data_IF_446327512556
#
_entry.id   IF_446327512556
#
_cell.length_a   1.000
_cell.length_b   1.000
_cell.length_c   1.000
_cell.angle_alpha   90.00
_cell.angle_beta   90.00
_cell.angle_gamma   90.00
#
_symmetry.space_group_name_H-M   'P 1'
#
loop_
_entity.id
_entity.type
_entity.pdbx_description
1 polymer ?
#
# COMPACT_ATOMS: atom_id res chain seq x y z
N UNK A 1 -11.53 -9.11 -12.11
CA UNK A 1 -10.11 -8.51 -12.28
C UNK A 1 -10.30 -6.94 -13.57
N UNK A 2 -10.02 -6.12 -13.67
CA UNK A 2 -9.97 -5.22 -14.28
C UNK A 2 -8.79 -5.20 -15.55
N UNK A 3 -8.06 -5.62 -15.55
CA UNK A 3 -6.94 -6.26 -16.68
C UNK A 3 -7.46 -6.38 -18.10
N UNK A 4 -8.86 -6.20 -18.50
CA UNK A 4 -9.34 -6.65 -19.52
C UNK A 4 -9.75 -5.44 -20.04
N UNK A 5 -10.48 -4.28 -19.20
CA UNK A 5 -10.45 -3.01 -19.91
C UNK A 5 -9.00 -2.20 -19.72
N UNK A 6 -7.90 -2.38 -18.90
CA UNK A 6 -6.81 -1.87 -19.45
C UNK A 6 -5.97 -1.61 -20.79
N UNK A 7 -6.15 -3.77 -21.39
CA UNK A 7 -6.07 -3.89 -22.51
C UNK A 7 -6.78 -3.04 -23.99
N UNK A 8 -8.00 -3.11 -23.31
CA UNK A 8 -8.98 -2.47 -24.41
C UNK A 8 -9.23 -0.91 -24.60
N UNK A 9 -8.46 -0.37 -23.46
CA UNK A 9 -7.87 1.36 -23.48
C UNK A 9 -6.64 0.96 -24.34
N UNK A 10 -5.62 0.60 -24.11
CA UNK A 10 -5.00 0.19 -24.79
C UNK A 10 -4.83 -0.08 -26.60
N UNK A 11 -5.27 -1.09 -27.09
CA UNK A 11 -5.86 -1.72 -28.03
C UNK A 11 -7.04 0.03 -28.64
N UNK A 12 -7.67 0.79 -27.95
CA UNK A 12 -8.35 1.89 -28.63
C UNK A 12 -7.84 2.52 -29.55
N UNK A 13 -6.58 2.17 -29.95
CA UNK A 13 -5.67 3.47 -30.46
C UNK A 13 -4.19 3.00 -30.96
N UNK A 14 -3.75 3.12 -32.76
CA UNK A 14 -2.16 2.37 -32.74
C UNK A 14 -1.38 3.31 -32.44
N UNK A 15 -0.51 2.53 -31.43
CA UNK A 15 0.90 3.58 -30.27
C UNK A 15 2.01 2.81 -31.67
N UNK A 16 3.03 3.97 -31.40
CA UNK A 16 4.52 3.76 -32.01
C UNK A 16 5.51 3.45 -31.05
N UNK A 17 5.91 2.74 -31.00
CA UNK A 17 7.70 2.86 -30.45
C UNK A 17 7.45 3.63 -29.66
N UNK A 18 7.93 5.07 -29.89
CA UNK A 18 8.20 5.80 -29.27
C UNK A 18 6.99 6.41 -27.81
N UNK A 19 5.89 5.79 -28.02
CA UNK A 19 4.39 5.91 -27.38
C UNK A 19 4.82 5.24 -25.76
N UNK A 20 5.43 3.99 -26.27
CA UNK A 20 6.09 2.97 -25.15
C UNK A 20 6.93 3.19 -23.94
N UNK A 21 7.14 3.12 -22.79
CA UNK A 21 6.24 2.23 -22.35
C UNK A 21 4.95 3.46 -21.88
N UNK A 22 3.78 2.76 -21.94
CA UNK A 22 2.51 3.41 -21.39
C UNK A 22 2.49 2.64 -20.18
N UNK A 23 1.82 3.37 -19.15
CA UNK A 23 1.42 2.92 -17.52
C UNK A 23 0.20 3.17 -17.73
N UNK A 24 -0.79 2.30 -16.92
CA UNK A 24 -1.97 2.66 -16.50
C UNK A 24 -1.97 2.45 -15.23
N UNK A 25 -2.55 3.26 -13.97
CA UNK A 25 -2.75 2.92 -12.68
C UNK A 25 -4.26 2.73 -12.28
N UNK A 26 -5.06 2.29 -11.51
CA UNK A 26 -6.19 2.45 -10.89
C UNK A 26 -6.63 2.03 -9.66
N UNK A 27 -7.71 2.24 -8.91
CA UNK A 27 -7.57 2.26 -7.24
C UNK A 27 -8.70 1.06 -7.75
N UNK A 28 -8.88 -0.49 -7.88
CA UNK A 28 -9.91 -0.94 -8.61
C UNK A 28 -10.70 -2.10 -7.96
N UNK A 29 -12.36 -1.89 -8.04
CA UNK A 29 -12.96 -2.76 -7.57
C UNK A 29 -12.97 -3.98 -8.18
N UNK A 30 -12.60 -5.07 -7.63
CA UNK A 30 -12.21 -6.39 -8.47
C UNK A 30 -13.30 -7.31 -7.48
N UNK A 31 -13.96 -8.22 -8.64
CA UNK A 31 -14.66 -9.52 -7.88
C UNK A 31 -14.20 -10.79 -7.84
N UNK A 32 -14.19 -11.37 -7.08
CA UNK A 32 -13.80 -12.97 -7.41
C UNK A 32 -14.32 -13.75 -6.45
N UNK A 33 -15.33 -15.00 -7.36
CA UNK A 33 -16.14 -16.09 -6.59
C UNK A 33 -15.32 -16.95 -5.72
N UNK A 34 -14.83 -16.65 -4.41
CA UNK A 34 -13.93 -17.32 -3.37
C UNK A 34 -15.04 -18.51 -2.86
N UNK A 35 -14.82 -19.36 -2.61
CA UNK A 35 -15.38 -20.62 -2.18
C UNK A 35 -15.73 -19.94 -0.78
N UNK A 36 -16.64 -20.22 -0.39
CA UNK A 36 -17.18 -19.83 0.96
C UNK A 36 -16.58 -20.58 2.00
N UNK A 37 -15.43 -21.45 2.42
CA UNK A 37 -14.83 -21.83 3.32
C UNK A 37 -13.06 -20.94 3.11
N UNK A 38 -12.96 -20.38 1.55
CA UNK A 38 -11.52 -19.53 1.78
C UNK A 38 -11.74 -17.77 2.31
N UNK A 39 -13.30 -17.47 2.25
CA UNK A 39 -13.19 -16.44 2.63
C UNK A 39 -12.84 -15.82 4.33
N UNK A 40 -12.29 -14.81 4.29
CA UNK A 40 -11.59 -14.86 6.07
C UNK A 40 -11.52 -13.08 6.27
N UNK A 41 -12.17 -12.85 7.14
CA UNK A 41 -12.37 -11.55 7.45
C UNK A 41 -12.37 -10.65 6.08
N UNK A 42 -11.46 -9.43 6.44
CA UNK A 42 -11.28 -8.58 5.39
C UNK A 42 -9.81 -8.99 4.39
N UNK A 43 -8.88 -9.82 4.94
CA UNK A 43 -8.06 -10.34 4.48
C UNK A 43 -8.26 -11.14 3.00
N UNK A 44 -9.88 -11.86 3.01
CA UNK A 44 -9.86 -12.75 1.69
C UNK A 44 -11.54 -12.74 1.49
N UNK A 45 -11.94 -11.29 0.98
CA UNK A 45 -13.26 -11.09 0.32
C UNK A 45 -13.42 -11.62 -0.97
N UNK A 46 -14.77 -11.44 -1.31
CA UNK A 46 -15.26 -11.56 -2.47
C UNK A 46 -15.15 -10.23 -3.40
N UNK A 47 -15.58 -9.31 -3.27
CA UNK A 47 -15.44 -7.85 -3.41
C UNK A 47 -14.02 -6.90 -2.37
N UNK A 48 -13.07 -6.92 -3.50
CA UNK A 48 -11.97 -5.91 -2.51
C UNK A 48 -11.47 -4.46 -3.57
N UNK A 49 -10.48 -4.02 -3.26
CA UNK A 49 -10.20 -2.83 -3.86
C UNK A 49 -8.71 -3.25 -3.79
N UNK A 50 -8.66 -3.23 -5.11
CA UNK A 50 -6.51 -3.44 -5.66
C UNK A 50 -6.03 -2.23 -5.94
N UNK A 51 -4.63 -2.17 -5.72
CA UNK A 51 -3.74 -1.33 -6.20
C UNK A 51 -3.21 -1.93 -7.55
N UNK A 52 -4.17 -1.49 -8.59
CA UNK A 52 -3.94 -2.54 -10.29
C UNK A 52 -3.02 -1.73 -10.85
N UNK A 53 -1.77 -2.27 -11.64
CA UNK A 53 -1.31 -1.54 -12.47
C UNK A 53 -0.88 -2.73 -13.86
N UNK A 54 -0.83 -1.95 -14.98
CA UNK A 54 -0.54 -2.54 -16.18
C UNK A 54 0.04 -1.35 -17.20
N UNK A 55 1.78 -2.07 -17.77
CA UNK A 55 2.53 -1.21 -18.26
C UNK A 55 3.11 -1.87 -19.26
N UNK A 56 2.11 -1.66 -20.51
CA UNK A 56 2.65 -1.77 -21.88
C UNK A 56 3.87 -1.75 -22.09
N UNK A 57 4.86 -2.25 -22.82
CA UNK A 57 6.27 -1.93 -23.06
C UNK A 57 6.98 -2.77 -23.91
N UNK A 58 7.91 -2.42 -24.84
CA UNK A 58 8.62 -2.89 -25.94
C UNK A 58 9.58 -4.19 -24.97
N UNK A 59 10.12 -5.25 -25.52
CA UNK A 59 10.92 -6.26 -25.03
C UNK A 59 12.18 -5.36 -24.48
N UNK A 60 12.34 -4.72 -24.96
CA UNK A 60 13.89 -4.27 -23.84
C UNK A 60 13.84 -3.12 -23.36
N UNK A 61 12.75 -2.66 -23.02
CA UNK A 61 12.25 -2.09 -21.79
C UNK A 61 11.85 -2.32 -20.52
N UNK A 62 11.35 -4.18 -20.47
CA UNK A 62 11.50 -5.15 -19.42
C UNK A 62 12.00 -4.98 -18.42
N UNK A 63 13.59 -5.02 -18.49
CA UNK A 63 14.15 -4.69 -17.58
C UNK A 63 14.06 -3.54 -16.69
N UNK A 64 14.22 -2.41 -17.38
CA UNK A 64 13.69 -0.97 -16.72
C UNK A 64 12.44 -1.23 -15.97
N UNK A 65 11.79 -1.66 -16.55
CA UNK A 65 10.07 -0.95 -15.98
C UNK A 65 10.14 -2.18 -14.59
N UNK A 66 10.54 -3.36 -15.11
CA UNK A 66 10.54 -4.09 -13.60
C UNK A 66 11.46 -3.67 -12.46
N UNK A 67 12.67 -3.26 -12.74
CA UNK A 67 13.69 -2.44 -11.98
C UNK A 67 12.83 -1.39 -11.02
N UNK A 68 12.13 -0.43 -11.90
CA UNK A 68 11.65 0.39 -11.28
C UNK A 68 10.25 -0.16 -10.32
N UNK A 69 9.51 -0.63 -10.94
CA UNK A 69 8.71 -1.45 -10.04
C UNK A 69 8.81 -1.96 -8.49
N UNK A 70 10.05 -2.44 -8.85
CA UNK A 70 11.36 -3.46 -7.56
C UNK A 70 11.22 -2.14 -6.70
N UNK A 71 12.07 -0.89 -7.23
CA UNK A 71 12.10 0.30 -6.17
C UNK A 71 11.16 0.71 -5.55
N UNK A 72 10.38 1.11 -6.31
CA UNK A 72 8.73 1.42 -6.12
C UNK A 72 8.60 0.95 -4.81
N UNK A 73 8.06 -0.30 -5.12
CA UNK A 73 8.47 -1.65 -3.48
C UNK A 73 8.97 -1.31 -2.35
N UNK A 74 10.29 -1.44 -2.57
CA UNK A 74 10.94 -1.20 -1.66
C UNK A 74 10.97 0.75 -1.04
N UNK A 75 11.01 1.40 -1.67
CA UNK A 75 10.48 2.74 -1.21
C UNK A 75 9.11 2.75 -0.39
N UNK A 76 7.52 1.92 -0.61
CA UNK A 76 6.94 2.41 -0.04
C UNK A 76 7.05 1.44 1.18
N UNK A 77 7.68 -0.12 1.27
CA UNK A 77 8.27 -0.59 2.47
C UNK A 77 8.76 -0.32 3.35
N UNK A 78 9.85 0.77 2.94
CA UNK A 78 10.42 1.80 4.03
C UNK A 78 9.26 2.48 4.46
N UNK A 79 8.70 3.23 3.37
CA UNK A 79 7.43 4.20 4.34
C UNK A 79 6.71 3.27 5.32
N UNK A 80 6.10 2.55 5.75
CA UNK A 80 5.56 1.42 6.20
C UNK A 80 6.59 0.80 7.44
N UNK A 81 7.83 0.67 7.48
CA UNK A 81 9.09 0.27 7.63
C UNK A 81 9.10 -1.28 7.99
N UNK A 82 8.46 -1.57 6.87
CA UNK A 82 8.86 -3.43 6.48
C UNK A 82 10.14 -3.65 6.24
N UNK A 83 10.57 -4.31 7.66
CA UNK A 83 12.58 -4.56 7.55
C UNK A 83 12.28 -6.36 6.72
N UNK A 84 11.60 -7.23 7.19
CA UNK A 84 11.12 -8.64 7.63
C UNK A 84 10.61 -9.43 6.21
N UNK A 85 11.24 -9.01 4.71
CA UNK A 85 10.10 -9.37 3.26
C UNK A 85 11.68 -10.30 2.54
N UNK A 86 10.94 -11.28 1.88
CA UNK A 86 11.30 -12.02 0.91
C UNK A 86 11.21 -11.99 -0.43
N UNK A 87 11.98 -11.93 -1.81
CA UNK A 87 11.54 -11.79 -3.35
C UNK A 87 11.25 -13.48 -3.46
N UNK A 88 10.32 -14.12 -3.70
CA UNK A 88 9.82 -15.23 -4.35
C UNK A 88 10.05 -15.35 -5.83
N UNK A 89 10.50 -15.87 -6.57
CA UNK A 89 10.68 -16.03 -8.06
C UNK A 89 9.39 -17.33 -8.31
N UNK A 90 8.39 -17.03 -8.75
CA UNK A 90 7.08 -17.91 -9.07
C UNK A 90 6.86 -18.39 -10.29
N UNK A 91 7.66 -19.58 -10.93
CA UNK A 91 7.56 -19.89 -11.67
C UNK A 91 6.34 -21.45 -12.05
N UNK A 92 6.11 -21.71 -13.65
CA UNK A 92 5.31 -22.48 -13.99
C UNK A 92 5.49 -24.05 -13.39
N UNK A 93 4.37 -24.73 -12.90
CA UNK A 93 4.67 -25.90 -12.74
C UNK A 93 4.94 -27.04 -14.16
N UNK A 94 6.05 -27.46 -14.59
CA UNK A 94 6.16 -28.35 -15.81
C UNK A 94 5.62 -29.62 -16.03
N UNK A 95 5.23 -29.95 -14.79
CA UNK A 95 4.17 -31.21 -14.94
C UNK A 95 2.72 -31.15 -15.11
N UNK A 96 2.60 -29.89 -14.60
CA UNK A 96 0.88 -29.58 -14.88
C UNK A 96 0.19 -28.54 -16.30
N UNK A 97 1.08 -28.93 -17.31
CA UNK A 97 0.93 -27.92 -18.54
C UNK A 97 -0.37 -27.25 -19.04
N UNK A 98 -0.94 -27.90 -18.77
CA UNK A 98 -3.01 -27.81 -18.48
C UNK A 98 -3.23 -26.40 -18.03
N UNK A 99 -2.85 -26.00 -16.65
CA UNK A 99 -2.86 -25.02 -16.02
C UNK A 99 -2.05 -23.73 -16.95
N UNK A 100 -1.32 -23.98 -17.93
CA UNK A 100 -0.86 -22.59 -17.67
C UNK A 100 -0.79 -22.00 -20.02
N UNK A 101 -0.73 -20.99 -20.21
CA UNK A 101 -1.31 -20.46 -21.16
C UNK A 101 0.18 -20.75 -22.06
N UNK A 102 -0.04 -20.92 -23.17
CA UNK A 102 1.34 -20.56 -24.30
C UNK A 102 2.33 -21.61 -24.46
N UNK A 103 3.43 -21.23 -25.42
CA UNK A 103 4.25 -22.34 -25.59
C UNK A 103 5.82 -21.91 -24.44
N UNK A 104 6.43 -23.29 -24.70
CA UNK A 104 7.34 -23.38 -23.51
C UNK A 104 8.51 -22.59 -24.11
N UNK A 105 8.82 -21.87 -25.17
CA UNK A 105 9.96 -20.53 -25.51
C UNK A 105 9.62 -19.93 -24.65
N UNK A 106 8.64 -18.69 -24.90
CA UNK A 106 7.63 -17.91 -24.03
C UNK A 106 7.88 -17.82 -22.72
N UNK A 107 7.91 -18.89 -21.97
CA UNK A 107 8.32 -19.36 -20.60
C UNK A 107 9.19 -19.43 -20.04
N UNK A 108 10.12 -19.64 -20.76
CA UNK A 108 11.45 -19.77 -20.26
C UNK A 108 12.20 -18.63 -20.91
N UNK A 109 11.90 -17.87 -22.11
CA UNK A 109 12.05 -16.30 -22.16
C UNK A 109 11.57 -15.58 -21.14
N UNK A 110 10.34 -15.69 -20.37
CA UNK A 110 9.41 -14.95 -19.38
C UNK A 110 10.45 -15.25 -17.95
N UNK A 111 10.78 -16.37 -17.98
CA UNK A 111 11.21 -16.68 -16.39
C UNK A 111 12.80 -16.55 -16.69
N UNK A 112 13.43 -16.59 -17.50
CA UNK A 112 14.73 -16.29 -17.45
C UNK A 112 15.02 -14.36 -17.28
N UNK A 113 13.98 -13.84 -18.04
CA UNK A 113 13.94 -12.34 -17.72
C UNK A 113 14.22 -12.13 -16.42
N UNK A 114 13.06 -12.32 -15.85
CA UNK A 114 12.54 -11.95 -14.02
C UNK A 114 13.67 -12.74 -13.31
N UNK A 115 14.15 -13.91 -13.66
CA UNK A 115 15.58 -14.71 -13.00
C UNK A 115 16.54 -13.29 -13.03
N UNK A 116 16.42 -12.90 -14.20
CA UNK A 116 18.06 -12.21 -14.57
C UNK A 116 17.63 -10.61 -13.44
N UNK A 117 16.29 -10.49 -13.94
CA UNK A 117 16.92 -9.29 -13.00
C UNK A 117 16.97 -9.40 -11.32
N UNK A 118 16.23 -10.47 -11.21
CA UNK A 118 16.36 -10.36 -9.58
C UNK A 118 17.80 -10.62 -9.12
N UNK A 119 18.40 -11.32 -10.00
CA UNK A 119 19.73 -11.49 -9.89
C UNK A 119 20.75 -9.87 -10.04
N UNK A 120 20.20 -9.03 -10.95
CA UNK A 120 21.19 -7.69 -10.81
C UNK A 120 20.38 -7.33 -9.75
N UNK A 121 19.30 -6.92 -8.93
CA UNK A 121 19.32 -6.42 -8.00
C UNK A 121 19.94 -6.14 -6.79
N UNK A 122 20.69 -7.56 -6.75
CA UNK A 122 21.41 -8.03 -5.29
C UNK A 122 20.33 -8.09 -4.29
N UNK A 123 18.97 -8.50 -4.64
CA UNK A 123 17.88 -9.14 -3.11
C UNK A 123 18.48 -10.57 -3.58
N UNK A 124 18.28 -11.46 -1.78
CA UNK A 124 17.99 -12.59 -1.68
C UNK A 124 16.91 -12.97 -2.51
N UNK A 125 16.51 -13.50 -3.09
CA UNK A 125 15.04 -14.59 -3.84
C UNK A 125 15.64 -16.14 -3.39
N UNK A 126 14.42 -17.03 -3.35
CA UNK A 126 14.14 -18.04 -3.87
C UNK A 126 13.36 -18.45 -4.97
N UNK A 127 12.95 -19.52 -5.77
CA UNK A 127 12.51 -19.82 -6.62
C UNK A 127 11.36 -20.92 -6.19
N UNK A 128 10.10 -20.77 -6.53
CA UNK A 128 9.20 -21.85 -6.20
C UNK A 128 8.14 -22.56 -7.80
N UNK A 129 7.92 -23.20 -7.72
CA UNK A 129 7.33 -24.36 -8.78
C UNK A 129 5.90 -24.30 -8.72
N UNK A 130 5.26 -24.21 -9.87
CA UNK A 130 3.48 -23.91 -9.56
C UNK A 130 3.04 -22.90 -8.83
N UNK A 131 3.97 -21.91 -8.53
CA UNK A 131 3.10 -20.65 -7.97
C UNK A 131 3.09 -19.43 -8.90
N UNK A 132 3.09 -19.77 -10.24
CA UNK A 132 3.29 -18.79 -11.90
C UNK A 132 1.62 -18.35 -11.64
N UNK A 133 1.53 -17.47 -12.29
CA UNK A 133 -0.20 -17.00 -12.77
C UNK A 133 -0.06 -17.99 -14.46
N UNK A 134 -1.89 -18.28 -14.76
CA UNK A 134 -1.79 -18.84 -15.59
C UNK A 134 -0.84 -18.13 -16.98
N UNK A 135 -0.93 -17.35 -17.26
CA UNK A 135 -0.11 -16.48 -18.37
C UNK A 135 1.01 -15.85 -18.20
N UNK A 136 1.85 -16.01 -16.95
CA UNK A 136 3.01 -15.58 -16.83
C UNK A 136 3.81 -15.83 -15.57
N UNK A 137 5.02 -16.30 -15.26
CA UNK A 137 6.02 -15.91 -14.45
C UNK A 137 5.77 -14.36 -13.72
N UNK A 138 5.21 -14.32 -12.25
CA UNK A 138 6.03 -13.38 -11.10
C UNK A 138 7.18 -13.45 -10.13
N UNK A 139 7.17 -12.56 -9.93
CA UNK A 139 8.34 -11.56 -8.38
C UNK A 139 7.19 -11.55 -7.47
N UNK A 140 7.16 -12.36 -6.48
CA UNK A 140 5.98 -11.77 -5.33
C UNK A 140 6.78 -11.82 -4.24
N UNK A 141 6.69 -10.27 -3.23
CA UNK A 141 7.26 -10.31 -2.36
C UNK A 141 6.56 -10.32 -1.04
N UNK A 142 6.88 -11.46 -0.35
CA UNK A 142 5.97 -11.86 1.07
C UNK A 142 6.97 -11.14 2.24
N UNK A 143 5.73 -10.84 3.12
CA UNK A 143 6.29 -10.21 4.75
C UNK A 143 5.85 -10.94 5.77
N UNK A 144 6.50 -10.71 6.16
CA UNK A 144 6.33 -12.14 7.15
C UNK A 144 5.51 -11.01 8.41
N UNK A 145 4.00 -11.83 8.52
CA UNK A 145 3.49 -11.07 9.62
C UNK A 145 3.70 -11.54 11.04
N UNK A 146 3.04 -10.84 12.00
CA UNK A 146 3.25 -10.48 13.39
C UNK A 146 2.70 -12.17 14.01
N UNK A 147 1.92 -12.89 13.45
CA UNK A 147 1.34 -14.09 13.79
C UNK A 147 2.50 -15.34 13.18
N UNK A 148 4.08 -14.81 12.15
CA UNK A 148 4.53 -15.72 11.44
C UNK A 148 4.54 -16.61 10.16
N UNK A 149 3.37 -15.57 9.44
CA UNK A 149 3.09 -16.68 8.41
C UNK A 149 3.68 -15.27 7.13
N UNK A 150 3.94 -16.01 5.90
CA UNK A 150 4.81 -14.94 4.91
C UNK A 150 2.82 -14.63 4.02
N UNK A 151 3.19 -13.46 3.89
CA UNK A 151 1.60 -12.93 3.02
C UNK A 151 2.52 -12.17 2.10
N UNK A 152 1.29 -12.43 0.74
CA UNK A 152 2.16 -11.90 -0.47
C UNK A 152 1.46 -10.10 -0.30
N UNK A 153 2.30 -9.43 -0.23
CA UNK A 153 1.47 -8.19 -0.24
C UNK A 153 2.14 -7.77 -1.73
N UNK A 154 3.24 -7.82 -2.38
CA UNK A 154 3.46 -7.21 -3.71
C UNK A 154 4.02 -8.32 -4.58
N UNK A 155 3.55 -8.19 -6.34
CA UNK A 155 3.52 -8.72 -7.12
C UNK A 155 3.92 -7.97 -8.44
N UNK A 156 5.15 -8.36 -9.24
CA UNK A 156 5.21 -8.01 -10.39
C UNK A 156 4.98 -9.31 -11.62
N UNK A 157 3.91 -9.17 -12.62
CA UNK A 157 3.73 -9.95 -13.12
C UNK A 157 4.27 -10.25 -14.56
N UNK A 158 5.21 -10.71 -14.91
CA UNK A 158 5.21 -10.72 -16.85
C UNK A 158 4.70 -11.44 -17.94
N UNK A 159 3.76 -10.81 -18.89
CA UNK A 159 3.11 -11.20 -19.59
C UNK A 159 2.90 -10.80 -20.75
N UNK A 160 3.62 -11.99 -21.37
CA UNK A 160 3.73 -12.08 -23.30
C UNK A 160 2.26 -13.15 -23.69
N UNK A 161 1.45 -13.25 -23.38
CA UNK A 161 0.40 -14.58 -23.82
C UNK A 161 -0.96 -13.92 -23.93
N UNK A 162 -1.03 -12.99 -23.00
CA UNK A 162 -2.80 -11.83 -23.26
C UNK A 162 -2.44 -10.84 -23.89
N UNK A 163 -1.33 -10.16 -24.34
CA UNK A 163 -1.19 -9.58 -25.63
C UNK A 163 -2.14 -10.46 -26.71
N UNK A 164 -1.22 -11.53 -27.45
CA UNK A 164 -2.03 -11.96 -28.26
C UNK A 164 -2.73 -12.72 -28.11
N UNK A 165 -3.67 -13.10 -27.30
CA UNK A 165 -4.70 -13.49 -27.34
C UNK A 165 -6.32 -11.90 -27.48
N UNK A 166 -5.90 -10.63 -27.36
CA UNK A 166 -6.21 -9.48 -27.38
C UNK A 166 -5.74 -8.72 -28.68
N UNK A 167 -5.34 -9.58 -29.63
CA UNK A 167 -4.17 -8.69 -30.22
C UNK A 167 -3.60 -7.59 -30.25
N UNK A 168 -3.32 -7.13 -29.26
CA UNK A 168 -2.68 -6.17 -28.68
C UNK A 168 -1.58 -5.40 -30.01
N UNK A 169 -1.55 -4.17 -30.23
CA UNK A 169 -0.02 -4.09 -31.77
C UNK A 169 0.16 -2.76 -31.16
N UNK A 170 1.47 -2.51 -31.54
CA UNK A 170 1.68 -1.28 -31.81
C UNK A 170 3.30 -1.34 -32.96
N UNK A 171 3.24 0.17 -33.55
CA UNK A 171 4.37 0.06 -35.01
C UNK A 171 6.08 -0.12 -34.39
N UNK A 172 6.86 -0.65 -34.26
CA UNK A 172 7.81 -0.70 -34.44
C UNK A 172 9.23 0.51 -35.25
N UNK A 173 10.44 0.39 -34.62
CA UNK A 173 11.11 1.12 -35.62
C UNK A 173 11.65 0.87 -37.40
N UNK A 174 10.96 -0.70 -37.57
CA UNK A 174 10.79 -0.97 -38.61
C UNK A 174 9.65 -0.87 -39.68
N UNK A 175 8.32 -0.25 -39.19
CA UNK A 175 7.05 0.15 -39.40
C UNK A 175 6.20 -1.04 -39.61
N UNK A 176 6.45 -2.04 -38.68
CA UNK A 176 6.01 -3.32 -38.71
C UNK A 176 5.11 -3.02 -36.65
N UNK A 177 3.57 -3.95 -37.43
CA UNK A 177 2.76 -4.05 -36.21
C UNK A 177 3.58 -5.20 -35.81
N UNK A 178 3.99 -5.62 -33.88
CA UNK A 178 5.12 -6.27 -33.43
C UNK A 178 3.80 -6.24 -31.99
N UNK A 179 3.96 -7.13 -30.72
CA UNK A 179 3.31 -7.39 -30.20
C UNK A 179 3.68 -6.79 -28.77
N UNK A 180 3.15 -5.94 -27.86
CA UNK A 180 3.70 -5.26 -26.56
C UNK A 180 3.86 -6.31 -25.49
N UNK A 181 4.82 -6.23 -24.74
CA UNK A 181 4.75 -6.97 -23.45
C UNK A 181 3.97 -6.29 -22.39
N UNK A 182 3.63 -7.01 -21.16
CA UNK A 182 2.42 -6.44 -20.42
C UNK A 182 2.97 -7.05 -19.11
N UNK A 183 3.42 -6.23 -18.20
CA UNK A 183 3.87 -6.32 -17.10
C UNK A 183 2.65 -5.63 -15.71
N UNK A 184 1.97 -6.54 -15.50
CA UNK A 184 0.96 -6.50 -14.26
C UNK A 184 2.12 -6.31 -13.05
N UNK A 185 1.08 -5.19 -12.28
CA UNK A 185 1.96 -4.84 -10.81
C UNK A 185 0.66 -4.63 -9.73
N UNK A 186 1.13 -5.26 -8.47
CA UNK A 186 0.37 -4.59 -7.37
C UNK A 186 1.20 -4.46 -5.85
N UNK A 187 1.53 -2.94 -5.99
CA UNK A 187 2.28 -2.63 -4.78
C UNK A 187 1.92 -3.05 -3.32
N UNK A 188 0.58 -2.41 -3.06
CA UNK A 188 0.07 -2.72 -1.99
C UNK A 188 -0.78 -4.19 -1.94
N UNK A 189 -1.11 -4.57 -3.18
CA UNK A 189 -1.70 -5.17 -3.52
C UNK A 189 -3.31 -5.26 -3.00
N UNK A 190 -3.97 -6.29 -2.53
CA UNK A 190 -5.66 -6.30 -1.97
C UNK A 190 -5.39 -4.92 -0.80
N UNK A 191 -6.27 -3.64 -1.14
CA UNK A 191 -6.30 -2.83 0.13
C UNK A 191 -6.44 -3.36 1.49
N UNK A 192 -8.03 -3.66 1.33
CA UNK A 192 -8.23 -4.90 2.50
C UNK A 192 -8.22 -5.92 3.18
N UNK A 193 -6.54 -6.59 2.50
CA UNK A 193 -5.79 -7.28 2.88
C UNK A 193 -4.83 -6.61 3.91
N UNK A 194 -4.20 -5.38 2.90
CA UNK A 194 -3.41 -4.60 3.42
C UNK A 194 -3.15 -3.95 4.49
N UNK A 195 -4.94 -3.70 5.12
CA UNK A 195 -4.94 -2.65 6.34
C UNK A 195 -5.28 -3.61 7.15
N UNK A 196 -5.43 -5.32 7.02
CA UNK A 196 -5.85 -5.81 7.91
C UNK A 196 -4.34 -6.59 8.35
N UNK A 197 -3.56 -6.34 7.63
CA UNK A 197 -2.08 -6.93 7.79
C UNK A 197 -1.23 -5.97 8.69
N UNK A 198 -1.50 -4.53 8.03
CA UNK A 198 -1.22 -3.49 8.84
C UNK A 198 -1.66 -3.38 10.39
N UNK A 199 -2.61 -3.61 10.43
CA UNK A 199 -3.58 -3.60 11.91
C UNK A 199 -2.97 -4.49 13.07
N UNK A 200 -2.44 -5.65 12.51
CA UNK A 200 -1.89 -6.53 13.33
C UNK A 200 -0.79 -6.44 13.50
N UNK A 201 0.10 -6.13 12.74
CA UNK A 201 1.88 -5.15 12.80
C UNK A 201 2.02 -4.42 13.80
N UNK A 202 1.19 -3.48 13.63
CA UNK A 202 0.55 -2.47 14.65
C UNK A 202 0.38 -2.52 15.57
N UNK A 203 -0.49 -3.85 15.85
CA UNK A 203 -2.03 -4.11 17.05
C UNK A 203 -2.60 -2.87 17.30
N UNK A 204 -2.71 -2.00 16.14
CA UNK A 204 -3.90 -1.37 15.48
C UNK A 204 -3.11 0.23 16.20
N UNK A 205 -1.80 0.42 16.54
CA UNK A 205 -1.13 1.44 16.91
C UNK A 205 -0.67 2.18 15.80
N UNK A 206 -1.55 2.94 14.87
CA UNK A 206 -1.40 3.37 13.59
C UNK A 206 0.14 4.06 13.31
N UNK A 207 1.03 4.16 12.44
CA UNK A 207 2.29 5.68 12.83
C UNK A 207 1.11 6.74 12.81
N UNK A 208 1.53 7.84 12.89
CA UNK A 208 0.60 9.38 12.97
C UNK A 208 0.34 9.37 11.73
N UNK A 209 1.00 9.56 10.41
CA UNK A 209 0.96 9.70 9.34
C UNK A 209 -0.48 8.63 8.66
N UNK A 210 -0.74 7.78 9.02
CA UNK A 210 -1.68 7.08 8.53
C UNK A 210 -3.15 6.76 9.30
N UNK A 211 -2.76 7.17 11.23
CA UNK A 211 -3.77 7.30 12.18
C UNK A 211 -5.34 8.25 11.19
N UNK A 212 -6.51 7.25 11.56
CA UNK A 212 -7.72 8.01 10.66
C UNK A 212 -8.28 9.51 12.02
N UNK A 213 -7.84 9.87 13.30
CA UNK A 213 -7.67 10.58 13.78
C UNK A 213 -6.32 10.83 14.45
N UNK A 214 -5.23 12.00 14.23
CA UNK A 214 -4.54 11.76 14.94
C UNK A 214 -3.78 12.52 16.45
N UNK A 215 -5.22 13.30 16.50
CA UNK A 215 -4.95 14.09 17.73
C UNK A 215 -6.20 14.07 18.19
N UNK A 216 -6.28 14.10 19.73
CA UNK A 216 -7.43 13.97 20.79
C UNK A 216 -7.54 14.75 21.46
N UNK A 217 -8.37 15.69 21.27
CA UNK A 217 -8.57 16.96 22.34
C UNK A 217 -9.73 16.72 23.76
N UNK A 218 -8.51 16.80 24.89
CA UNK A 218 -9.72 16.24 25.89
C UNK A 218 -9.95 17.88 26.67
N UNK A 219 -11.09 18.50 26.93
CA UNK A 219 -11.28 19.75 27.68
C UNK A 219 -11.72 19.15 29.20
N UNK A 220 -10.63 19.80 30.10
CA UNK A 220 -11.23 18.82 31.65
C UNK A 220 -12.47 19.49 31.87
N UNK A 221 -13.02 20.78 31.72
CA UNK A 221 -14.43 21.12 31.72
C UNK A 221 -14.86 21.98 30.64
N UNK A 222 -16.01 21.68 29.81
CA UNK A 222 -16.66 22.21 29.10
C UNK A 222 -17.04 23.92 29.32
N UNK A 223 -17.61 24.18 30.71
CA UNK A 223 -17.64 25.41 30.71
C UNK A 223 -16.73 26.07 30.55
N UNK A 224 -15.35 26.19 31.36
CA UNK A 224 -13.67 26.90 31.37
C UNK A 224 -12.90 26.41 30.07
N UNK A 225 -12.65 25.20 29.41
CA UNK A 225 -11.89 25.21 28.49
C UNK A 225 -12.06 24.54 27.23
N UNK A 226 -13.22 24.45 26.77
CA UNK A 226 -14.17 24.20 25.50
C UNK A 226 -13.58 25.17 24.24
N UNK A 227 -13.85 26.67 25.10
CA UNK A 227 -13.51 27.59 23.63
C UNK A 227 -12.15 27.16 23.42
N UNK A 228 -11.25 27.33 24.41
CA UNK A 228 -9.39 27.16 23.52
C UNK A 228 -9.73 25.71 23.24
N UNK A 229 -10.49 25.18 23.42
CA UNK A 229 -10.44 23.80 22.90
C UNK A 229 -10.98 23.78 21.54
N UNK A 230 -11.45 24.59 21.14
CA UNK A 230 -12.28 24.84 19.64
C UNK A 230 -10.85 25.60 18.78
N UNK A 231 -10.50 26.65 19.72
CA UNK A 231 -8.97 27.56 19.43
C UNK A 231 -7.94 26.47 18.55
N UNK A 232 -7.76 25.34 19.32
CA UNK A 232 -6.72 24.43 18.95
C UNK A 232 -6.88 23.30 18.36
N UNK A 233 -8.31 23.21 18.24
CA UNK A 233 -8.95 22.41 16.93
C UNK A 233 -8.63 22.97 15.31
N UNK A 234 -9.46 24.29 15.80
CA UNK A 234 -9.67 24.71 14.23
C UNK A 234 -7.91 24.77 13.83
N UNK A 235 -7.17 25.34 14.75
CA UNK A 235 -5.84 25.54 14.30
C UNK A 235 -5.35 24.26 13.63
N UNK A 236 -5.08 23.43 14.56
CA UNK A 236 -4.87 22.26 14.13
C UNK A 236 -5.36 21.66 12.64
N UNK A 237 -6.83 21.29 12.42
CA UNK A 237 -7.19 21.17 11.16
C UNK A 237 -7.04 21.99 9.95
N UNK A 238 -6.74 23.59 10.47
CA UNK A 238 -6.23 24.36 9.27
C UNK A 238 -4.88 23.97 8.72
N UNK A 239 -4.22 23.11 9.65
CA UNK A 239 -2.84 22.75 9.68
C UNK A 239 -2.47 21.42 8.30
N UNK A 240 -4.15 21.03 8.25
CA UNK A 240 -4.00 19.44 7.60
C UNK A 240 -3.84 18.28 8.51
N UNK A 241 -4.05 18.78 10.11
CA UNK A 241 -3.98 17.58 11.08
C UNK A 241 -5.52 17.06 11.23
N UNK A 242 -5.90 15.71 11.66
CA UNK A 242 -6.85 15.25 11.69
C UNK A 242 -7.15 14.55 13.05
N UNK A 243 -8.39 15.73 13.60
CA UNK A 243 -8.95 15.88 15.32
C UNK A 243 -9.69 15.25 15.61
N UNK A 244 -9.48 14.62 16.49
CA UNK A 244 -10.82 14.30 17.15
C UNK A 244 -11.45 15.65 18.62
N UNK A 245 -12.57 16.33 19.02
CA UNK A 245 -12.53 16.54 19.90
C UNK A 245 -13.57 16.05 21.15
N UNK A 246 -13.53 15.94 21.85
CA UNK A 246 -14.09 14.95 22.80
C UNK A 246 -14.65 15.82 23.71
N UNK A 247 -16.01 16.62 23.66
CA UNK A 247 -16.44 17.53 24.35
C UNK A 247 -17.98 17.16 25.13
N UNK A 248 -18.01 15.65 25.01
CA UNK A 248 -18.45 15.10 25.74
C UNK A 248 -18.88 15.64 27.10
N UNK A 249 -19.99 15.47 27.95
CA UNK A 249 -20.29 15.95 29.23
C UNK A 249 -19.77 14.69 30.19
N UNK A 250 -18.95 13.81 30.10
CA UNK A 250 -17.83 12.70 30.64
C UNK A 250 -16.88 13.34 31.49
N UNK A 251 -16.12 12.39 32.67
CA UNK A 251 -14.94 12.58 33.33
C UNK A 251 -13.99 11.98 32.48
N UNK A 252 -12.95 13.35 32.47
CA UNK A 252 -11.64 13.25 32.16
C UNK A 252 -11.02 11.82 32.07
N UNK A 253 -11.12 11.42 33.35
CA UNK A 253 -10.82 10.12 33.07
C UNK A 253 -11.56 8.97 32.38
N UNK A 254 -12.20 8.90 32.28
CA UNK A 254 -13.15 8.07 30.89
C UNK A 254 -13.09 8.48 29.92
N UNK A 255 -12.74 9.51 29.46
CA UNK A 255 -12.33 10.22 28.50
C UNK A 255 -10.89 9.74 27.88
N UNK A 256 -10.14 9.72 28.53
CA UNK A 256 -8.98 9.81 28.64
C UNK A 256 -8.93 8.07 28.20
N UNK A 257 -9.08 6.92 29.01
CA UNK A 257 -9.42 5.71 28.82
C UNK A 257 -9.70 5.28 28.02
N UNK A 258 -10.92 5.84 27.14
CA UNK A 258 -11.47 5.73 25.62
C UNK A 258 -10.43 6.07 24.59
N UNK A 259 -9.89 7.35 25.07
CA UNK A 259 -8.64 7.59 23.66
C UNK A 259 -7.64 6.82 24.05
N UNK A 260 -7.42 6.64 25.02
CA UNK A 260 -6.07 5.26 24.91
C UNK A 260 -6.65 3.83 24.42
N UNK A 261 -7.84 3.75 24.36
CA UNK A 261 -8.41 2.23 24.20
C UNK A 261 -8.42 2.66 22.75
N UNK A 262 -8.79 3.41 21.47
CA UNK A 262 -8.77 4.00 21.00
C UNK A 262 -7.48 4.39 19.66
N UNK A 263 -6.54 3.91 20.89
CA UNK A 263 -4.75 3.54 20.18
C UNK A 263 -4.93 5.62 19.28
N UNK A 264 -5.32 6.58 20.07
CA UNK A 264 -4.70 7.70 19.71
C UNK A 264 -3.27 8.26 19.56
N UNK A 265 -2.73 8.53 18.78
CA UNK A 265 -1.32 8.43 18.21
C UNK A 265 -1.24 10.04 19.82
N UNK A 266 -1.92 11.20 19.59
CA UNK A 266 -1.62 12.09 20.57
C UNK A 266 -2.96 12.84 21.26
N UNK A 267 -3.07 12.70 22.78
CA UNK A 267 -4.30 12.86 23.18
C UNK A 267 -3.57 13.57 23.96
N UNK A 268 -4.63 15.03 24.14
CA UNK A 268 -4.48 16.48 24.63
C UNK A 268 -5.36 16.71 25.93
N UNK A 269 -5.02 16.51 26.75
CA UNK A 269 -5.39 17.38 27.75
C UNK A 269 -5.51 18.80 28.35
N UNK A 270 -6.89 19.99 28.22
CA UNK A 270 -6.89 21.14 28.47
C UNK A 270 -7.27 21.35 29.49
N UNK A 271 -6.69 22.16 30.42
CA UNK A 271 -7.13 22.54 31.69
C UNK A 271 -7.12 23.95 31.90
N UNK A 272 -6.72 24.38 33.53
CA UNK A 272 -6.71 25.76 33.37
C UNK A 272 -5.30 26.39 33.24
N UNK A 273 -4.12 25.91 33.37
CA UNK A 273 -2.92 26.04 32.82
C UNK A 273 -2.36 26.45 31.64
N UNK A 274 -3.52 24.94 30.70
CA UNK A 274 -3.12 25.04 29.28
C UNK A 274 -4.07 26.57 28.62
N UNK A 275 -5.11 26.55 29.00
CA UNK A 275 -6.26 27.82 28.68
C UNK A 275 -5.89 29.55 28.94
N UNK A 276 -4.68 29.27 29.98
CA UNK A 276 -4.36 30.59 30.96
C UNK A 276 -2.80 31.06 30.06
N UNK A 277 -2.18 29.69 29.82
CA UNK A 277 -0.98 29.95 28.87
C UNK A 277 -1.06 30.00 27.30
N UNK A 278 -1.80 29.69 27.01
CA UNK A 278 -2.01 29.04 25.87
C UNK A 278 -1.36 28.00 25.30
N UNK A 279 -0.61 26.76 26.23
CA UNK A 279 0.23 26.09 25.46
C UNK A 279 -1.18 24.78 25.64
N UNK A 280 -0.71 23.70 25.31
CA UNK A 280 -0.68 22.34 25.24
C UNK A 280 -0.08 21.57 25.90
N UNK A 281 -0.33 20.31 26.57
CA UNK A 281 0.05 19.54 27.20
C UNK A 281 -0.90 17.99 26.80
N UNK A 282 0.16 16.83 26.23
CA UNK A 282 0.03 15.74 25.68
C UNK A 282 0.58 14.85 26.11
N UNK A 283 -0.16 13.68 25.71
CA UNK A 283 0.63 12.20 25.67
C UNK A 283 -0.09 11.36 24.44
N UNK A 284 1.13 10.20 24.65
CA UNK A 284 0.76 9.32 23.61
C UNK A 284 -0.37 7.88 24.21
N UNK A 285 -0.88 7.13 23.41
CA UNK A 285 -1.53 6.55 23.74
C UNK A 285 -0.68 5.35 24.27
N UNK A 286 0.75 5.14 24.12
CA UNK A 286 1.48 4.09 24.24
C UNK A 286 2.81 4.62 25.52
N UNK A 287 2.67 5.85 25.98
CA UNK A 287 3.25 6.57 27.25
C UNK A 287 2.61 6.85 27.99
N UNK A 288 2.44 7.38 29.59
CA UNK A 288 2.25 7.84 30.28
C UNK A 288 3.00 9.15 30.85
N UNK A 289 3.99 9.79 29.62
CA UNK A 289 4.74 11.19 29.98
C UNK A 289 4.08 12.10 29.23
N UNK A 290 3.84 13.31 29.98
CA UNK A 290 3.56 14.14 29.65
C UNK A 290 4.34 15.25 29.08
N UNK A 291 4.14 15.60 28.54
CA UNK A 291 5.18 17.07 27.52
C UNK A 291 3.71 17.73 27.37
N UNK A 292 4.36 19.04 27.37
CA UNK A 292 3.75 20.50 27.64
C UNK A 292 4.82 21.60 26.46
N UNK A 293 4.10 22.26 25.67
CA UNK A 293 4.56 22.63 24.56
C UNK A 293 3.53 23.77 24.10
N UNK A 294 3.85 25.22 23.50
CA UNK A 294 3.07 25.87 22.93
C UNK A 294 2.75 25.15 21.31
N UNK A 295 1.98 25.89 21.48
CA UNK A 295 0.81 25.29 20.53
C UNK A 295 1.13 24.79 19.04
N UNK A 296 2.11 26.16 18.77
CA UNK A 296 3.16 26.42 17.54
C UNK A 296 3.82 25.42 17.41
N UNK A 297 4.43 25.14 18.09
CA UNK A 297 5.89 23.71 18.70
C UNK A 297 5.19 22.63 18.34
N UNK A 298 3.86 22.20 18.73
CA UNK A 298 3.28 21.16 18.60
C UNK A 298 2.77 20.72 17.21
N UNK A 299 2.30 21.68 16.18
CA UNK A 299 1.70 21.72 15.42
C UNK A 299 3.11 21.11 14.22
N UNK A 300 4.24 22.06 14.78
CA UNK A 300 5.31 22.05 13.92
C UNK A 300 6.04 20.78 13.89
N UNK A 301 5.96 20.01 15.25
CA UNK A 301 6.12 18.58 15.37
C UNK A 301 5.21 17.41 14.63
N UNK A 302 4.26 17.40 14.84
CA UNK A 302 2.91 16.93 14.29
C UNK A 302 3.32 16.88 12.62
N UNK A 303 3.25 18.00 12.15
CA UNK A 303 3.66 17.68 10.69
C UNK A 303 5.14 17.44 10.24
N UNK A 304 5.83 17.78 10.75
CA UNK A 304 7.60 16.92 10.73
C UNK A 304 7.43 15.86 10.83
N UNK A 305 6.52 15.36 12.16
CA UNK A 305 6.40 13.87 11.90
C UNK A 305 5.63 13.18 10.88
N UNK A 306 4.48 13.77 10.50
CA UNK A 306 3.10 13.45 9.59
C UNK A 306 4.47 13.21 8.13
N UNK A 307 5.33 14.30 8.20
CA UNK A 307 5.90 14.46 6.56
C UNK A 307 7.12 13.29 6.32
N UNK A 308 7.81 13.83 7.39
CA UNK A 308 8.97 12.40 7.58
C UNK A 308 8.12 11.06 7.50
N UNK A 309 6.91 10.50 7.75
CA UNK A 309 6.38 9.33 8.12
C UNK A 309 6.96 8.02 9.32
N UNK A 310 6.96 9.15 10.30
CA UNK A 310 7.62 8.59 11.62
C UNK A 310 6.89 7.59 11.70
N UNK A 311 7.33 6.63 12.45
CA UNK A 311 7.30 4.84 12.74
C UNK A 311 6.72 5.48 14.26
#
# INVERSE_FOLDING_TARGET
MNCQHNRMMFKNRLHSYRDLPIRIAEIANDFRYEASGAVCGIERTRAFTQNDSHIFCRPDQIESEVKGVIDLILDVYKDFGFKDFKFRLSLRDTKNVDKYFGNDELWEKSENALRTILKNTGHEYYEAEGEAAFYGPKIDVQVRSAIGHDETLSTVQLDYQLPERFELEYINEDNEKVRPVVIHRAILGSLDRFIAFLLEETKGYLPLWLAPHQVNIIPVNNNYHLEYAKEVEELLKKNGIRVNLDDREEKVGYKMREAIMSKYPYILVLGDNETQNKTITYRTSQSEEKVTLSLDEFVNKVKEEIEKKVR
#
